data_IF_794441825518
#
_entry.id   IF_794441825518
#
_cell.length_a   1.000
_cell.length_b   1.000
_cell.length_c   1.000
_cell.angle_alpha   90.00
_cell.angle_beta   90.00
_cell.angle_gamma   90.00
#
_symmetry.space_group_name_H-M   'P 1'
#
loop_
_entity.id
_entity.type
_entity.pdbx_description
1 polymer ?
#
# COMPACT_ATOMS: atom_id res chain seq x y z
N UNK A 1 -37.45 18.14 -3.14
CA UNK A 1 -37.99 18.09 -1.87
C UNK A 1 -39.07 16.79 -2.91
N UNK A 2 -39.33 15.51 -2.21
CA UNK A 2 -40.59 14.17 -2.07
C UNK A 2 -40.51 13.76 -2.98
N UNK A 3 -39.54 12.53 -3.12
CA UNK A 3 -40.37 10.59 -2.35
C UNK A 3 -40.55 10.33 -2.94
N UNK A 4 -39.95 9.08 -3.96
CA UNK A 4 -40.45 7.65 -3.30
C UNK A 4 -42.04 7.34 -4.11
N UNK A 5 -41.94 6.61 -4.88
CA UNK A 5 -42.78 5.29 -5.19
C UNK A 5 -42.22 4.00 -6.10
N UNK A 6 -41.20 3.34 -5.64
CA UNK A 6 -40.75 1.54 -6.27
C UNK A 6 -42.46 1.31 -6.94
N UNK A 7 -42.09 0.26 -7.36
CA UNK A 7 -42.37 -0.97 -8.42
C UNK A 7 -43.23 -0.68 -9.92
N UNK A 8 -42.32 -0.98 -11.29
CA UNK A 8 -42.39 -2.57 -11.01
C UNK A 8 -41.42 -3.70 -11.63
N UNK A 9 -41.15 -4.53 -11.15
CA UNK A 9 -40.21 -5.21 -11.55
C UNK A 9 -40.55 -5.85 -13.45
N UNK A 10 -39.04 -5.59 -13.93
CA UNK A 10 -39.24 -6.50 -14.89
C UNK A 10 -38.64 -5.63 -16.65
N UNK A 11 -37.25 -6.40 -17.06
CA UNK A 11 -36.99 -6.42 -18.40
C UNK A 11 -36.08 -4.80 -19.04
N UNK A 12 -34.93 -5.22 -18.63
CA UNK A 12 -33.64 -5.07 -19.43
C UNK A 12 -33.76 -2.71 -20.02
N UNK A 13 -32.81 -2.41 -18.99
CA UNK A 13 -31.76 -1.48 -19.32
C UNK A 13 -31.11 -1.02 -18.17
N UNK A 14 -30.12 -1.28 -17.72
CA UNK A 14 -29.07 -1.11 -16.92
C UNK A 14 -28.18 -1.98 -16.86
N UNK A 15 -27.47 -2.76 -18.22
CA UNK A 15 -26.44 -3.34 -18.34
C UNK A 15 -25.70 -2.55 -17.98
N UNK A 16 -25.38 -1.33 -17.05
CA UNK A 16 -24.11 -0.59 -16.91
C UNK A 16 -24.26 -0.35 -14.76
N UNK A 17 -24.44 -1.34 -14.35
CA UNK A 17 -23.41 -1.83 -13.41
C UNK A 17 -21.82 -2.02 -14.03
N UNK A 18 -21.62 -1.01 -14.79
CA UNK A 18 -20.08 -0.73 -14.73
C UNK A 18 -19.63 -1.45 -13.87
N UNK A 19 -19.03 -2.66 -14.29
CA UNK A 19 -18.12 -3.12 -13.38
C UNK A 19 -16.93 -2.24 -12.42
N UNK A 20 -17.35 -0.98 -11.60
CA UNK A 20 -16.43 -1.01 -10.83
C UNK A 20 -15.89 -2.64 -10.28
N UNK A 21 -14.76 -2.40 -10.97
CA UNK A 21 -13.67 -3.49 -10.91
C UNK A 21 -12.97 -2.45 -9.39
N UNK A 22 -13.57 -2.90 -8.22
CA UNK A 22 -13.35 -3.01 -6.78
C UNK A 22 -11.75 -3.91 -7.18
N UNK A 23 -10.95 -3.22 -7.12
CA UNK A 23 -9.62 -3.95 -7.12
C UNK A 23 -9.12 -3.80 -5.43
N UNK A 24 -9.69 -5.52 -5.02
CA UNK A 24 -9.46 -5.78 -3.62
C UNK A 24 -8.44 -6.05 -3.08
N UNK A 25 -8.10 -4.88 -3.32
CA UNK A 25 -6.26 -4.79 -2.52
C UNK A 25 -6.39 -5.14 -1.20
N UNK A 26 -6.00 -6.83 -0.96
CA UNK A 26 -5.56 -7.59 0.37
C UNK A 26 -4.91 -6.65 1.03
N UNK A 27 -4.80 -5.80 1.43
CA UNK A 27 -4.16 -5.52 2.43
C UNK A 27 -4.21 -5.55 4.17
N UNK A 28 -2.52 -5.77 4.21
CA UNK A 28 -2.76 -6.46 5.86
C UNK A 28 -1.35 -5.76 6.89
N UNK A 29 -2.10 -4.75 7.89
CA UNK A 29 -1.16 -4.44 8.93
C UNK A 29 -0.24 -5.24 9.78
N UNK A 30 0.86 -5.61 9.57
CA UNK A 30 1.17 -6.17 10.52
C UNK A 30 2.03 -5.99 11.69
N UNK A 31 1.81 -6.00 12.65
CA UNK A 31 2.27 -5.05 13.96
C UNK A 31 3.37 -5.78 15.09
N UNK A 32 4.03 -6.39 13.52
CA UNK A 32 5.67 -6.49 14.02
C UNK A 32 6.55 -6.10 14.14
N UNK A 33 7.48 -6.36 14.64
CA UNK A 33 8.63 -4.82 14.99
C UNK A 33 9.63 -5.76 14.23
N UNK A 34 10.17 -5.61 12.80
CA UNK A 34 11.00 -6.34 11.56
C UNK A 34 12.04 -5.29 10.82
N UNK A 35 12.93 -5.91 10.65
CA UNK A 35 13.56 -5.01 9.36
C UNK A 35 12.89 -4.80 8.39
N UNK A 36 13.59 -4.24 7.44
CA UNK A 36 12.96 -4.26 6.27
C UNK A 36 13.41 -5.16 5.06
N UNK A 37 14.19 -6.27 4.88
CA UNK A 37 14.73 -7.39 4.95
C UNK A 37 13.54 -8.58 5.33
N UNK A 38 13.66 -8.36 6.61
CA UNK A 38 12.23 -9.63 7.88
C UNK A 38 11.16 -9.69 7.19
N UNK A 39 10.77 -7.99 7.17
CA UNK A 39 9.20 -7.28 6.91
C UNK A 39 8.67 -7.55 5.31
N UNK A 40 10.03 -7.88 4.13
CA UNK A 40 10.03 -8.60 2.98
C UNK A 40 9.47 -10.25 2.94
N UNK A 41 10.59 -10.48 3.44
CA UNK A 41 10.87 -12.27 3.75
C UNK A 41 9.42 -12.85 4.70
N UNK A 42 8.60 -11.77 5.23
CA UNK A 42 7.41 -12.06 5.93
C UNK A 42 6.01 -12.27 4.97
N UNK A 43 6.11 -11.01 4.74
CA UNK A 43 5.24 -10.77 3.54
C UNK A 43 5.23 -11.76 1.92
N UNK A 44 6.73 -12.33 1.63
CA UNK A 44 6.00 -13.56 0.51
C UNK A 44 6.18 -14.68 1.06
N UNK A 45 6.38 -14.96 2.94
CA UNK A 45 6.11 -16.38 3.50
C UNK A 45 4.32 -16.40 3.96
N UNK A 46 3.56 -15.34 3.67
CA UNK A 46 2.42 -15.05 4.21
C UNK A 46 1.18 -15.79 4.12
N UNK A 47 1.07 -16.53 3.03
CA UNK A 47 0.24 -17.77 2.35
C UNK A 47 0.70 -18.04 1.27
N UNK A 48 0.81 -19.53 1.44
CA UNK A 48 1.44 -19.96 0.44
C UNK A 48 0.96 -20.01 -1.25
N UNK A 49 1.33 -19.80 -1.87
CA UNK A 49 0.73 -19.97 -3.60
C UNK A 49 -0.22 -18.84 -3.61
N UNK A 50 0.46 -17.58 -2.75
CA UNK A 50 -0.12 -16.08 -3.21
C UNK A 50 0.82 -15.19 -3.21
N UNK A 51 1.15 -13.88 -4.04
CA UNK A 51 2.14 -13.39 -4.06
C UNK A 51 1.72 -12.02 -3.31
N UNK A 52 2.50 -12.04 -2.28
CA UNK A 52 2.65 -10.78 -1.22
C UNK A 52 3.37 -9.84 -1.37
N UNK A 53 3.50 -9.05 -1.03
CA UNK A 53 4.84 -7.78 -1.15
C UNK A 53 4.50 -6.43 -0.05
N UNK A 54 5.60 -6.23 0.05
CA UNK A 54 5.80 -4.77 0.83
C UNK A 54 4.89 -3.67 0.46
N UNK A 55 4.04 -3.15 1.20
CA UNK A 55 3.48 -2.01 -0.17
C UNK A 55 3.63 -1.11 -0.71
N UNK A 56 3.39 -0.72 -1.83
CA UNK A 56 3.74 0.23 -2.65
C UNK A 56 3.00 1.65 -2.66
N UNK A 57 3.27 2.47 -2.38
CA UNK A 57 2.31 4.13 -2.43
C UNK A 57 1.97 4.15 -3.95
N UNK A 58 2.25 3.63 -4.83
CA UNK A 58 1.69 4.01 -6.18
C UNK A 58 0.04 3.60 -6.51
N UNK A 59 -0.65 3.24 -6.37
CA UNK A 59 -2.03 3.02 -6.48
C UNK A 59 -2.53 3.42 -5.25
N UNK A 60 -3.55 4.25 -6.13
CA UNK A 60 -4.40 5.67 -4.83
C UNK A 60 -5.25 4.88 -3.92
N UNK A 61 -6.16 3.69 -4.26
CA UNK A 61 -7.02 2.44 -3.75
C UNK A 61 -6.20 2.35 -2.07
N UNK A 62 -4.65 2.03 -2.55
CA UNK A 62 -3.79 1.30 -1.66
C UNK A 62 -3.26 2.22 -0.89
N UNK A 63 -2.99 3.51 -1.05
CA UNK A 63 -2.39 4.44 -0.44
C UNK A 63 -3.53 5.05 0.26
N UNK A 64 -4.73 5.60 0.20
CA UNK A 64 -5.68 6.18 0.94
C UNK A 64 -5.95 4.65 2.33
N UNK A 65 -6.12 3.58 2.17
CA UNK A 65 -6.06 2.47 2.78
C UNK A 65 -5.48 2.67 4.04
N UNK A 66 -4.31 1.97 3.42
CA UNK A 66 -3.16 1.86 4.54
C UNK A 66 -3.00 3.24 5.32
N UNK A 67 -2.78 4.40 4.63
CA UNK A 67 -2.56 6.03 5.55
C UNK A 67 -4.14 5.76 6.37
N UNK A 68 -5.34 5.00 6.17
CA UNK A 68 -6.50 5.50 6.57
C UNK A 68 -5.76 4.47 8.15
N UNK A 69 -5.01 3.50 7.85
CA UNK A 69 -5.25 2.31 8.91
C UNK A 69 -4.37 2.84 9.95
N UNK A 70 -2.59 3.54 9.41
CA UNK A 70 -1.72 3.81 10.18
C UNK A 70 -2.28 5.47 11.08
N UNK A 71 -3.37 5.96 10.17
CA UNK A 71 -4.11 7.24 11.03
C UNK A 71 -5.10 7.36 12.59
N UNK A 72 -5.56 5.69 12.25
CA UNK A 72 -6.19 5.28 13.34
C UNK A 72 -5.53 4.19 14.25
N UNK A 73 -3.66 4.05 14.45
CA UNK A 73 -3.19 3.48 15.12
C UNK A 73 -1.93 4.61 15.79
N UNK A 74 -1.53 3.71 16.65
CA UNK A 74 -0.42 4.58 17.35
C UNK A 74 0.97 4.46 16.93
N UNK A 75 0.66 4.46 15.61
CA UNK A 75 2.24 3.67 15.00
C UNK A 75 2.78 4.94 14.19
N UNK A 76 3.67 5.24 14.51
CA UNK A 76 4.79 6.55 13.63
C UNK A 76 4.98 6.29 12.10
N UNK A 77 5.28 5.56 12.23
CA UNK A 77 5.93 4.71 10.56
C UNK A 77 5.73 3.23 10.18
N UNK A 78 5.20 3.07 9.33
CA UNK A 78 5.48 1.65 8.82
C UNK A 78 6.21 1.53 7.24
N UNK A 79 7.26 0.65 7.31
CA UNK A 79 7.74 -0.19 6.17
C UNK A 79 6.73 -0.11 4.81
N UNK A 80 7.24 0.25 4.05
CA UNK A 80 6.72 -0.28 2.57
C UNK A 80 7.75 -1.00 1.23
N UNK A 81 7.29 -0.75 0.34
CA UNK A 81 8.22 -1.81 -0.85
C UNK A 81 9.20 -1.13 -1.43
N UNK A 82 9.33 0.35 -0.86
CA UNK A 82 10.49 0.97 -1.54
C UNK A 82 11.90 1.32 -1.08
N UNK A 83 13.02 0.50 -2.03
CA UNK A 83 14.11 0.65 -2.02
C UNK A 83 14.97 0.76 -3.05
N UNK A 84 16.16 1.56 -2.86
CA UNK A 84 17.30 1.91 -3.35
C UNK A 84 18.52 0.95 -3.14
N UNK A 85 18.64 0.26 -4.54
CA UNK A 85 19.61 -0.53 -4.83
C UNK A 85 19.93 -0.40 -6.03
N UNK A 86 21.26 -0.70 -6.70
CA UNK A 86 21.93 -0.87 -8.24
C UNK A 86 21.71 1.09 -9.14
N UNK A 87 21.74 1.98 -8.28
CA UNK A 87 21.89 3.32 -8.35
C UNK A 87 20.17 3.72 -8.88
N UNK A 88 19.24 3.12 -8.28
CA UNK A 88 17.83 3.45 -8.83
C UNK A 88 17.09 3.32 -8.10
N UNK A 89 15.58 3.73 -7.51
CA UNK A 89 14.53 3.21 -6.56
C UNK A 89 13.35 2.55 -7.50
N UNK A 90 12.98 1.79 -6.28
CA UNK A 90 11.91 0.89 -6.88
C UNK A 90 11.25 0.12 -5.84
N UNK A 91 9.84 -0.24 -6.25
CA UNK A 91 9.10 -0.92 -5.58
C UNK A 91 9.50 -2.15 -5.72
N UNK A 92 9.44 -2.90 -4.67
CA UNK A 92 9.88 -4.51 -4.71
C UNK A 92 8.66 -5.07 -5.13
N UNK A 93 7.89 -4.76 -5.32
CA UNK A 93 6.05 -5.26 -6.18
C UNK A 93 6.46 -5.26 -7.64
N UNK A 94 7.81 -4.01 -8.27
CA UNK A 94 7.50 -3.78 -9.43
C UNK A 94 6.76 -3.13 -10.34
N UNK A 95 5.97 -2.10 -9.30
CA UNK A 95 5.34 -0.79 -9.76
C UNK A 95 6.09 -0.09 -10.00
N UNK A 96 5.85 0.96 -10.79
CA UNK A 96 6.24 2.39 -11.26
C UNK A 96 6.61 3.47 -10.29
N UNK A 97 8.02 4.01 -9.90
CA UNK A 97 8.00 4.97 -8.94
C UNK A 97 7.90 6.16 -9.34
N UNK A 98 6.95 7.03 -8.50
CA UNK A 98 6.14 8.40 -8.92
C UNK A 98 6.37 9.61 -8.04
N UNK A 99 7.55 9.23 -7.15
CA UNK A 99 8.17 10.02 -6.36
C UNK A 99 9.07 11.17 -7.54
N UNK A 100 8.35 12.47 -7.06
CA UNK A 100 9.36 13.40 -8.62
C UNK A 100 10.53 14.25 -7.45
N UNK A 101 10.30 13.57 -6.20
CA UNK A 101 11.76 14.67 -5.34
C UNK A 101 12.54 13.76 -4.50
N UNK A 102 12.83 12.44 -4.98
CA UNK A 102 13.37 11.51 -4.29
C UNK A 102 14.62 11.61 -4.59
N UNK A 103 15.85 11.46 -3.53
CA UNK A 103 16.94 11.78 -3.87
C UNK A 103 17.82 10.49 -4.44
N UNK A 104 18.74 11.20 -5.92
CA UNK A 104 19.07 9.95 -5.94
C UNK A 104 20.45 9.54 -5.74
N UNK A 105 21.14 9.81 -4.57
CA UNK A 105 22.05 9.30 -3.81
C UNK A 105 22.01 9.10 -2.23
N UNK A 106 20.67 8.56 -1.71
CA UNK A 106 20.47 8.59 -0.58
C UNK A 106 21.53 7.32 0.75
N UNK A 107 21.99 8.66 1.75
CA UNK A 107 22.64 7.79 2.85
C UNK A 107 21.57 6.46 3.50
N UNK A 108 20.21 6.57 2.98
CA UNK A 108 19.07 5.57 3.82
C UNK A 108 18.66 4.82 2.61
N UNK A 109 18.32 4.17 2.56
CA UNK A 109 18.02 2.98 1.32
C UNK A 109 16.10 2.38 1.24
N UNK A 110 15.68 2.79 2.64
CA UNK A 110 14.39 2.35 2.52
C UNK A 110 13.50 3.07 2.50
N UNK A 111 12.06 3.04 2.10
CA UNK A 111 10.99 3.92 2.31
C UNK A 111 10.22 3.65 3.42
N UNK A 112 9.02 3.99 4.30
CA UNK A 112 8.42 4.08 4.59
C UNK A 112 6.98 5.16 4.36
N UNK A 113 5.69 4.48 5.23
CA UNK A 113 4.62 5.30 4.86
C UNK A 113 4.99 5.85 6.53
N UNK A 114 5.00 7.59 6.69
CA UNK A 114 4.41 7.95 7.73
C UNK A 114 3.46 8.66 8.02
N UNK A 115 3.49 8.52 9.77
CA UNK A 115 2.20 9.44 9.79
C UNK A 115 2.33 10.87 10.11
N UNK A 116 1.76 11.75 8.60
CA UNK A 116 1.99 12.50 8.47
C UNK A 116 1.15 12.80 7.62
N UNK A 117 0.49 14.25 7.73
CA UNK A 117 -0.79 15.60 7.16
C UNK A 117 -0.43 15.54 5.71
N UNK A 118 0.69 16.09 5.08
CA UNK A 118 1.28 16.72 4.06
C UNK A 118 2.60 16.05 3.16
N UNK A 119 3.14 15.01 3.24
CA UNK A 119 3.92 13.97 2.86
C UNK A 119 4.05 12.87 3.78
N UNK A 120 3.41 11.99 2.86
CA UNK A 120 3.27 10.06 3.85
C UNK A 120 4.70 9.39 3.72
N UNK A 121 5.67 10.25 2.81
CA UNK A 121 6.77 8.95 2.60
C UNK A 121 8.04 10.01 3.42
N UNK A 122 8.36 8.77 4.09
CA UNK A 122 9.86 9.45 4.19
C UNK A 122 11.11 7.65 3.85
N UNK A 123 12.30 8.20 3.96
CA UNK A 123 13.35 7.55 3.97
C UNK A 123 14.09 6.88 5.58
N UNK A 124 14.48 5.78 5.29
CA UNK A 124 14.94 5.03 6.63
C UNK A 124 16.02 4.40 6.19
N UNK A 125 16.58 4.15 7.90
CA UNK A 125 17.85 2.89 7.68
C UNK A 125 17.31 2.00 7.62
N UNK A 126 17.67 0.57 6.69
CA UNK A 126 16.99 -0.46 6.48
C UNK A 126 17.20 -1.40 7.84
N UNK A 127 18.08 -1.04 7.94
CA UNK A 127 18.39 -1.95 9.77
C UNK A 127 17.49 -1.61 10.70
N UNK A 128 16.39 -0.68 10.79
CA UNK A 128 15.78 -0.33 11.64
C UNK A 128 14.58 -1.21 11.60
N UNK A 129 13.75 -1.18 13.59
CA UNK A 129 12.61 -2.36 13.52
C UNK A 129 11.33 -1.43 13.22
N UNK A 130 10.54 -2.14 12.42
CA UNK A 130 9.14 -0.90 12.74
C UNK A 130 7.76 -2.25 11.86
N UNK A 131 6.95 -1.90 11.99
CA UNK A 131 5.64 -2.86 11.50
C UNK A 131 5.56 -2.25 10.01
N UNK A 132 5.01 -3.08 9.13
CA UNK A 132 4.60 -3.24 8.09
C UNK A 132 3.46 -3.71 7.15
N UNK A 133 3.32 -3.28 5.83
CA UNK A 133 2.16 -3.47 5.35
C UNK A 133 2.53 -4.59 4.10
N UNK A 134 1.55 -5.74 4.47
CA UNK A 134 1.40 -6.70 3.19
C UNK A 134 0.91 -6.50 2.42
N UNK A 135 0.85 -6.49 1.14
CA UNK A 135 -0.68 -6.80 0.11
C UNK A 135 -0.59 -7.85 -1.00
N UNK A 136 -1.61 -7.93 -0.88
CA UNK A 136 -1.76 -9.13 -2.49
C UNK A 136 -1.70 -8.74 -3.86
N UNK A 137 -0.65 -8.91 -4.31
CA UNK A 137 -0.54 -8.26 -5.68
C UNK A 137 -1.43 -9.23 -6.75
N UNK A 138 -2.37 -8.64 -7.46
CA UNK A 138 -2.99 -9.71 -8.28
C UNK A 138 -2.70 -9.77 -9.60
#
# INVERSE_FOLDING_TARGET
DQRILFLSLGVFHVLFIKLCRFSSIWLVLVKEDKTWEEALEYCKNMKEGKNYNLLATTEEVGHFSALFLVLSTNISSVWTGLRYLGDEWFWVGGEPVQYQNIPSCPAKRCGVLEKKRNSSFGIRDCNKRRNFFCYLKS
#
